data_IF_160603057799
#
_entry.id   IF_160603057799
#
_cell.length_a   1.000
_cell.length_b   1.000
_cell.length_c   1.000
_cell.angle_alpha   90.00
_cell.angle_beta   90.00
_cell.angle_gamma   90.00
#
_symmetry.space_group_name_H-M   'P 1'
#
loop_
_entity.id
_entity.type
_entity.pdbx_description
1 polymer ?
#
# COMPACT_ATOMS: atom_id res chain seq x y z
N UNK A 1 16.00 4.21 -13.17
CA UNK A 1 14.85 3.56 -13.26
C UNK A 1 13.80 4.88 -12.84
N UNK A 2 12.89 5.50 -12.99
CA UNK A 2 12.19 6.65 -12.86
C UNK A 2 11.41 6.60 -11.37
N UNK A 3 11.43 5.52 -11.48
CA UNK A 3 9.94 5.34 -10.19
C UNK A 3 10.55 4.39 -8.77
N UNK A 4 12.02 4.19 -8.44
CA UNK A 4 12.85 3.37 -7.64
C UNK A 4 12.53 1.86 -7.60
N UNK A 5 12.85 1.28 -6.49
CA UNK A 5 13.05 0.21 -6.40
C UNK A 5 11.51 -0.45 -7.13
N UNK A 6 10.21 0.44 -7.04
CA UNK A 6 9.06 -0.28 -7.72
C UNK A 6 9.04 -0.52 -9.07
N UNK A 7 9.59 0.50 -9.47
CA UNK A 7 9.71 0.75 -11.15
C UNK A 7 10.60 -0.12 -11.55
N UNK A 8 11.50 -0.99 -10.87
CA UNK A 8 12.28 -1.95 -10.38
C UNK A 8 12.17 -3.51 -11.17
N UNK A 9 11.06 -3.48 -10.12
CA UNK A 9 10.22 -4.42 -10.29
C UNK A 9 9.31 -4.73 -11.39
N UNK A 10 8.49 -3.51 -11.71
CA UNK A 10 7.67 -3.45 -13.25
C UNK A 10 8.63 -3.17 -14.27
N UNK A 11 9.95 -3.38 -14.38
CA UNK A 11 10.58 -3.42 -15.66
C UNK A 11 10.85 -5.05 -15.58
N UNK A 12 11.10 -5.42 -14.32
CA UNK A 12 11.14 -6.83 -14.18
C UNK A 12 9.90 -7.84 -14.59
N UNK A 13 9.50 -7.14 -14.51
CA UNK A 13 7.89 -8.15 -15.24
C UNK A 13 6.90 -8.17 -14.41
N UNK A 14 6.75 -7.76 -13.00
CA UNK A 14 6.07 -7.57 -12.09
C UNK A 14 4.79 -7.51 -12.34
N UNK A 15 3.59 -7.86 -12.27
CA UNK A 15 2.24 -7.47 -12.96
C UNK A 15 2.28 -6.35 -11.85
N UNK A 16 2.34 -6.04 -10.71
CA UNK A 16 1.77 -4.85 -9.68
C UNK A 16 2.80 -5.17 -8.84
N UNK A 17 3.17 -4.09 -8.54
CA UNK A 17 4.00 -3.46 -7.28
C UNK A 17 3.64 -2.51 -6.35
N UNK A 18 3.76 -2.97 -4.61
CA UNK A 18 3.09 -2.33 -3.51
C UNK A 18 4.33 -1.24 -3.07
N UNK A 19 4.41 0.25 -2.96
CA UNK A 19 5.98 0.56 -2.16
C UNK A 19 5.28 1.71 -1.86
N UNK A 20 6.26 2.17 -0.78
CA UNK A 20 6.12 3.30 -0.23
C UNK A 20 7.11 4.45 -0.59
N UNK A 21 6.54 6.21 -0.58
CA UNK A 21 7.31 7.21 -1.25
C UNK A 21 8.09 7.81 -0.22
N UNK A 22 8.30 7.39 1.20
CA UNK A 22 8.70 8.22 2.00
C UNK A 22 9.39 6.28 3.52
N UNK A 23 9.94 6.39 4.12
CA UNK A 23 10.41 5.59 5.55
C UNK A 23 9.25 6.19 6.14
N UNK A 24 8.08 4.95 6.34
CA UNK A 24 7.11 4.78 7.60
C UNK A 24 7.35 4.30 8.75
N UNK A 25 7.17 4.36 9.54
CA UNK A 25 6.88 3.31 10.92
C UNK A 25 6.73 2.10 10.92
N UNK A 26 7.46 1.14 11.24
CA UNK A 26 7.29 -0.23 11.14
C UNK A 26 6.02 -0.72 11.88
N UNK A 27 5.52 0.01 13.01
CA UNK A 27 4.14 -0.51 13.71
C UNK A 27 3.25 -0.14 12.34
N UNK A 28 3.35 0.96 12.16
CA UNK A 28 2.13 1.41 11.34
C UNK A 28 2.24 1.14 9.83
N UNK A 29 3.39 0.18 9.42
CA UNK A 29 3.46 -0.40 8.50
C UNK A 29 2.81 -1.90 8.34
N UNK A 30 3.91 -2.75 9.25
CA UNK A 30 2.81 -3.84 9.63
C UNK A 30 1.35 -3.81 9.62
N UNK A 31 0.73 -2.81 10.01
CA UNK A 31 -0.23 -2.96 10.16
C UNK A 31 -1.36 -3.05 9.24
N UNK A 32 -0.43 -1.91 8.32
CA UNK A 32 -1.44 -1.44 6.94
C UNK A 32 -1.23 -2.38 6.32
N UNK A 33 0.20 -3.00 5.69
CA UNK A 33 0.34 -3.92 4.97
C UNK A 33 -0.49 -5.97 5.19
N UNK A 34 -0.50 -5.72 6.48
CA UNK A 34 -1.59 -7.02 7.15
C UNK A 34 -3.09 -6.70 6.57
N UNK A 35 -3.23 -5.37 7.30
CA UNK A 35 -4.59 -4.92 6.49
C UNK A 35 -4.89 -5.33 5.31
N UNK A 36 -4.07 -4.84 4.48
CA UNK A 36 -3.96 -4.72 2.97
C UNK A 36 -4.32 -6.22 2.54
N UNK A 37 -3.28 -7.28 2.75
CA UNK A 37 -3.02 -8.50 2.37
C UNK A 37 -4.76 -8.91 2.88
N UNK A 38 -5.55 -8.69 3.79
CA UNK A 38 -6.40 -9.52 4.67
C UNK A 38 -7.67 -8.52 3.62
N UNK A 39 -7.93 -7.60 3.13
CA UNK A 39 -8.91 -7.23 2.45
C UNK A 39 -8.71 -7.07 0.92
N UNK A 40 -7.54 -7.93 0.14
CA UNK A 40 -7.16 -8.39 -1.07
C UNK A 40 -7.76 -10.06 -1.07
N UNK A 41 -7.81 -10.83 -0.25
CA UNK A 41 -8.48 -11.72 -0.24
C UNK A 41 -10.30 -11.77 -0.47
N UNK A 42 -10.33 -10.75 -0.04
CA UNK A 42 -12.06 -10.60 -1.14
C UNK A 42 -11.96 -10.03 -2.29
N UNK A 43 -12.89 -11.36 -2.77
CA UNK A 43 -12.68 -11.15 -4.37
C UNK A 43 -13.49 -10.02 -4.76
N UNK A 44 -14.55 -9.25 -4.55
CA UNK A 44 -15.05 -8.62 -4.46
C UNK A 44 -14.40 -6.47 -4.53
N UNK A 45 -13.46 -6.86 -3.92
CA UNK A 45 -12.64 -5.72 -4.03
C UNK A 45 -11.28 -5.68 -4.83
N UNK A 46 -11.26 -4.58 -5.54
CA UNK A 46 -9.95 -4.72 -6.97
C UNK A 46 -8.55 -4.74 -5.54
N UNK A 47 -7.59 -4.42 -5.96
CA UNK A 47 -6.17 -4.08 -5.25
C UNK A 47 -6.26 -2.54 -5.02
N UNK A 48 -6.48 -2.01 -5.80
CA UNK A 48 -6.86 0.00 -5.36
C UNK A 48 -7.97 -0.43 -3.87
N UNK A 49 -9.27 -1.16 -4.39
CA UNK A 49 -9.76 -0.83 -3.10
C UNK A 49 -9.44 -1.45 -1.72
N UNK A 50 -8.88 -2.98 -1.79
CA UNK A 50 -8.15 -3.28 -0.71
C UNK A 50 -6.88 -2.24 -0.10
N UNK A 51 -6.06 -1.77 -0.62
CA UNK A 51 -5.16 -0.21 -0.50
C UNK A 51 -6.19 0.54 -0.43
N UNK A 52 -7.05 1.19 -0.39
CA UNK A 52 -7.61 2.33 0.13
C UNK A 52 -7.83 1.69 1.36
N UNK A 53 -8.91 1.01 1.72
CA UNK A 53 -9.57 0.65 2.62
C UNK A 53 -8.30 0.51 3.68
N UNK A 54 -7.32 -0.52 3.65
CA UNK A 54 -6.34 -0.43 4.47
C UNK A 54 -5.57 1.35 4.84
N UNK A 55 -5.69 2.28 4.15
CA UNK A 55 -4.94 3.25 4.18
C UNK A 55 -6.14 4.02 5.37
N UNK A 56 -7.34 4.14 5.34
CA UNK A 56 -8.36 4.51 5.91
C UNK A 56 -8.34 3.49 7.28
N UNK A 57 -8.19 2.46 7.18
CA UNK A 57 -8.54 1.72 8.38
C UNK A 57 -7.33 2.56 9.84
N UNK A 58 -5.95 2.68 9.08
CA UNK A 58 -4.89 3.10 9.31
C UNK A 58 -5.26 4.00 9.91
N UNK A 59 -5.40 5.41 8.93
CA UNK A 59 -6.34 6.58 9.50
C UNK A 59 -7.27 7.35 10.66
N UNK A 60 -8.05 5.91 10.79
CA UNK A 60 -8.84 6.35 11.51
C UNK A 60 -8.61 6.20 13.13
N UNK A 61 -7.21 5.51 13.29
CA UNK A 61 -6.77 5.34 14.55
C UNK A 61 -5.66 6.43 14.87
N UNK A 62 -6.27 6.90 16.51
CA UNK A 62 -5.57 8.50 16.37
C UNK A 62 -4.12 8.46 16.95
N UNK A 63 -3.54 7.39 16.77
CA UNK A 63 -1.88 6.66 16.63
C UNK A 63 -1.43 7.22 15.48
N UNK A 64 -2.37 7.08 14.42
CA UNK A 64 -1.85 7.44 13.01
C UNK A 64 -2.46 8.12 11.90
N UNK A 65 -3.10 8.73 12.52
CA UNK A 65 -4.07 9.74 11.69
C UNK A 65 -3.21 10.57 11.28
N UNK A 66 -1.92 11.15 11.24
CA UNK A 66 -1.24 12.19 10.60
C UNK A 66 -0.95 10.94 8.51
N UNK A 67 -0.88 11.90 7.99
CA UNK A 67 -0.46 11.69 6.46
C UNK A 67 0.49 10.76 6.57
N UNK A 68 1.87 10.79 7.20
CA UNK A 68 2.67 10.31 6.92
C UNK A 68 2.91 8.87 7.41
N UNK A 69 2.30 8.47 8.19
CA UNK A 69 1.70 6.90 8.27
C UNK A 69 1.29 6.04 7.16
N UNK A 70 0.53 6.39 6.34
CA UNK A 70 -0.55 5.73 5.70
C UNK A 70 -0.84 6.04 3.97
N UNK A 71 -0.32 7.57 3.57
CA UNK A 71 -0.47 8.44 2.42
C UNK A 71 0.38 7.67 1.67
N UNK A 72 2.00 7.49 2.30
CA UNK A 72 2.55 6.98 0.83
C UNK A 72 2.51 5.85 -0.14
N UNK A 73 2.12 5.08 0.61
CA UNK A 73 1.93 4.01 -0.15
C UNK A 73 0.77 3.82 -1.24
N UNK A 74 1.50 3.51 -2.34
CA UNK A 74 1.19 3.20 -3.85
C UNK A 74 1.20 2.22 -4.41
N UNK A 75 0.47 1.67 -5.01
CA UNK A 75 0.07 0.22 -5.96
C UNK A 75 0.34 0.96 -7.70
N UNK A 76 1.90 0.27 -8.11
CA UNK A 76 2.12 0.54 -9.47
C UNK A 76 1.91 -0.39 -10.35
N UNK A 77 1.36 -0.32 -11.43
CA UNK A 77 1.10 -1.52 -12.78
C UNK A 77 -0.61 -1.70 -12.19
N UNK A 78 -0.49 -3.27 -12.44
CA UNK A 78 -2.13 -3.66 -12.45
C UNK A 78 -2.69 -3.52 -11.37
N UNK A 79 -3.82 -2.15 -11.21
CA UNK A 79 -4.32 -2.17 -9.77
C UNK A 79 -5.71 -2.59 -10.13
N UNK A 80 -6.66 -3.37 -10.83
CA UNK A 80 -7.65 -3.61 -10.97
C UNK A 80 -7.63 -5.11 -10.86
#
# INVERSE_FOLDING_TARGET
AALGLAGVAIKAGARSALASLWFVDDDATSQLITDFYKQLQNPNLSKAQALQNAQRSLASKRKYRHPAYWSPFLLIGNWL
#
